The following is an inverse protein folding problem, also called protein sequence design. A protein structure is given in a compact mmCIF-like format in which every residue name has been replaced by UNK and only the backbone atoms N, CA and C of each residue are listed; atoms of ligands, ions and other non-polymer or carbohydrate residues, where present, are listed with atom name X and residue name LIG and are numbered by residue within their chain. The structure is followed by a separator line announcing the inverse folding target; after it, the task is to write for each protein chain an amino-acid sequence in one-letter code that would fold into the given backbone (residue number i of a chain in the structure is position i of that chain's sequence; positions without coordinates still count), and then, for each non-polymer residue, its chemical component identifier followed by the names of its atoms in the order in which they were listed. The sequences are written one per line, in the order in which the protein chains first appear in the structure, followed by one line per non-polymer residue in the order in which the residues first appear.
data_IF_895466787920
#
_entry.id   IF_895466787920
#
_cell.length_a   1.000
_cell.length_b   1.000
_cell.length_c   1.000
_cell.angle_alpha   90.00
_cell.angle_beta   90.00
_cell.angle_gamma   90.00
#
_symmetry.space_group_name_H-M   'P 1'
#
loop_
_entity.id
_entity.type
_entity.pdbx_description
1 polymer ?
#
# COMPACT_ATOMS: atom_id res chain seq x y z
N UNK A 1 -12.91 3.45 10.72
CA UNK A 1 -12.30 3.52 12.02
C UNK A 1 -11.08 2.36 11.98
N UNK A 2 -10.24 3.01 11.52
CA UNK A 2 -8.87 1.82 11.96
C UNK A 2 -8.20 1.76 13.39
N UNK A 3 -8.41 -0.05 13.99
CA UNK A 3 -7.89 -0.13 14.92
C UNK A 3 -6.40 0.13 14.73
N UNK A 4 -6.25 0.97 15.99
CA UNK A 4 -4.60 1.14 16.35
C UNK A 4 -3.62 0.13 16.56
N UNK A 5 -2.53 0.05 16.20
CA UNK A 5 -1.50 -1.42 15.84
C UNK A 5 -1.75 -1.69 17.58
N UNK A 6 -1.46 -3.01 17.44
CA UNK A 6 -1.71 -4.18 18.80
C UNK A 6 -0.66 -3.95 19.63
N UNK A 7 0.71 -3.84 18.32
CA UNK A 7 2.09 -4.16 18.93
C UNK A 7 2.85 -2.78 19.27
N UNK A 8 3.47 -2.90 20.19
CA UNK A 8 4.48 -1.33 20.30
C UNK A 8 5.63 -1.73 19.42
N UNK A 9 6.49 -0.69 19.69
CA UNK A 9 7.77 -0.68 18.81
C UNK A 9 8.71 -1.55 19.30
N UNK A 10 8.78 -1.87 20.60
CA UNK A 10 9.69 -3.43 21.00
C UNK A 10 8.78 -4.72 20.53
N UNK A 11 7.56 -4.65 20.73
CA UNK A 11 7.34 -5.91 20.25
C UNK A 11 7.27 -6.51 18.52
N UNK A 12 7.33 -4.80 18.02
CA UNK A 12 7.51 -5.23 16.22
C UNK A 12 8.75 -5.45 16.20
N UNK A 13 9.91 -5.01 16.86
CA UNK A 13 11.41 -5.25 17.17
C UNK A 13 12.11 -6.36 16.83
N UNK A 14 11.42 -6.89 18.18
CA UNK A 14 11.79 -8.30 18.68
C UNK A 14 10.83 -9.54 17.92
N UNK A 15 9.85 -9.28 17.50
CA UNK A 15 9.31 -9.84 16.25
C UNK A 15 10.68 -10.25 14.47
N UNK A 16 10.34 -9.02 14.19
CA UNK A 16 11.68 -9.00 13.36
C UNK A 16 13.15 -9.30 13.76
N UNK A 17 13.79 -9.30 15.21
CA UNK A 17 14.93 -10.29 15.53
C UNK A 17 14.58 -11.32 15.61
N UNK A 18 13.19 -11.81 15.94
CA UNK A 18 13.29 -13.51 16.43
C UNK A 18 13.07 -14.01 14.45
N UNK A 19 12.77 -13.35 13.69
CA UNK A 19 13.53 -13.74 12.84
C UNK A 19 14.27 -13.43 11.50
N UNK A 20 15.08 -13.12 12.10
CA UNK A 20 16.90 -12.61 11.86
C UNK A 20 17.51 -14.24 12.29
N UNK A 21 17.30 -14.14 13.47
CA UNK A 21 17.96 -15.47 14.30
C UNK A 21 17.52 -17.18 14.82
N UNK A 22 16.36 -16.75 14.16
CA UNK A 22 15.66 -17.94 13.58
C UNK A 22 15.84 -18.87 12.72
N UNK A 23 15.76 -19.76 12.29
CA UNK A 23 15.50 -20.60 11.17
C UNK A 23 14.18 -20.89 10.85
N UNK A 24 13.01 -19.99 11.73
CA UNK A 24 11.79 -20.01 11.33
C UNK A 24 11.53 -19.39 10.11
N UNK A 25 10.62 -19.41 9.21
CA UNK A 25 10.05 -19.18 8.07
C UNK A 25 9.22 -17.76 8.72
N UNK A 26 9.64 -16.92 7.77
CA UNK A 26 8.54 -15.85 7.86
C UNK A 26 6.90 -16.28 8.03
N UNK A 27 6.39 -17.00 7.53
CA UNK A 27 5.17 -17.33 7.12
C UNK A 27 4.25 -18.38 8.28
N UNK A 28 5.59 -18.95 9.36
CA UNK A 28 5.35 -19.21 10.45
C UNK A 28 5.55 -18.62 11.34
N UNK A 29 6.32 -17.52 11.37
CA UNK A 29 6.07 -16.14 12.40
C UNK A 29 5.03 -15.61 12.29
N UNK A 30 4.52 -15.00 11.25
CA UNK A 30 3.09 -14.65 10.72
C UNK A 30 1.91 -14.91 11.11
N UNK A 31 2.18 -16.49 10.73
CA UNK A 31 1.33 -17.38 11.65
C UNK A 31 1.04 -17.17 12.99
N UNK A 32 2.04 -17.68 13.81
CA UNK A 32 2.44 -17.11 15.57
C UNK A 32 2.22 -15.80 16.05
N UNK A 33 2.20 -14.95 15.48
CA UNK A 33 1.88 -13.90 16.13
C UNK A 33 0.47 -12.78 14.98
N UNK A 34 -0.19 -13.57 14.50
CA UNK A 34 -1.07 -13.84 13.65
C UNK A 34 -0.94 -12.23 13.07
N UNK A 35 -0.18 -11.44 12.24
CA UNK A 35 0.37 -10.75 11.50
C UNK A 35 0.11 -11.12 9.97
N UNK A 36 -0.22 -10.25 9.08
CA UNK A 36 -0.21 -10.35 7.37
C UNK A 36 1.35 -10.30 7.24
N UNK A 37 1.63 -10.97 6.11
CA UNK A 37 2.81 -10.44 5.65
C UNK A 37 3.23 -9.60 4.86
N UNK A 38 2.01 -8.38 4.34
CA UNK A 38 2.22 -7.22 4.16
C UNK A 38 2.82 -6.53 5.43
N UNK A 39 1.91 -6.38 6.66
CA UNK A 39 2.38 -5.59 7.67
C UNK A 39 3.88 -5.98 8.04
N UNK A 40 3.75 -7.06 7.91
CA UNK A 40 5.61 -7.46 8.63
C UNK A 40 6.53 -6.85 7.64
N UNK A 41 6.26 -7.06 6.54
CA UNK A 41 7.31 -6.62 5.20
C UNK A 41 7.05 -4.77 5.19
N UNK A 42 5.78 -4.13 5.64
CA UNK A 42 6.10 -3.11 5.83
C UNK A 42 7.30 -2.81 6.84
N UNK A 43 6.94 -3.46 8.25
CA UNK A 43 8.24 -3.06 9.38
C UNK A 43 9.42 -3.38 8.89
N UNK A 44 9.63 -4.43 8.19
CA UNK A 44 10.83 -4.40 7.91
C UNK A 44 11.27 -3.55 6.98
N UNK A 45 10.67 -3.04 5.88
CA UNK A 45 10.67 -1.77 5.41
C UNK A 45 11.53 -0.88 5.74
N UNK A 46 10.41 -0.39 7.08
CA UNK A 46 10.56 0.85 7.73
C UNK A 46 11.36 0.54 8.70
N UNK A 47 11.85 0.09 9.48
CA UNK A 47 13.38 -0.67 9.88
C UNK A 47 14.47 -0.57 9.39
N UNK A 48 14.32 -1.08 8.17
CA UNK A 48 15.60 -0.86 7.32
C UNK A 48 16.11 0.06 6.82
N UNK A 49 14.95 0.96 6.90
CA UNK A 49 15.27 2.80 5.92
C UNK A 49 15.65 3.80 7.37
N UNK A 50 14.69 3.40 8.22
CA UNK A 50 14.72 4.68 9.32
C UNK A 50 15.12 4.17 10.66
N UNK A 51 15.57 3.01 11.00
CA UNK A 51 15.67 2.26 12.06
C UNK A 51 14.65 1.67 13.07
N UNK A 52 14.79 1.61 14.51
CA UNK A 52 13.62 1.23 15.16
C UNK A 52 12.84 2.55 15.27
N UNK A 53 12.91 3.40 15.22
CA UNK A 53 11.70 4.75 15.83
C UNK A 53 10.99 4.91 14.60
N UNK A 54 11.30 4.29 13.29
CA UNK A 54 9.83 4.03 12.14
C UNK A 54 9.48 2.88 12.64
N UNK A 55 9.68 1.99 13.57
CA UNK A 55 8.47 1.01 14.22
C UNK A 55 6.90 1.62 15.04
N UNK A 56 7.26 3.09 15.90
CA UNK A 56 6.50 3.42 16.25
C UNK A 56 5.22 3.95 15.34
N UNK A 57 4.19 3.79 15.77
CA UNK A 57 3.12 4.25 15.23
C UNK A 57 2.88 5.47 15.11
N UNK A 58 2.50 5.93 14.26
CA UNK A 58 2.04 7.61 13.78
C UNK A 58 1.09 8.11 14.74
N UNK A 59 1.15 8.93 15.56
CA UNK A 59 0.13 9.56 16.58
C UNK A 59 -1.23 10.84 15.32
N UNK A 60 -0.26 11.16 14.50
CA UNK A 60 -0.84 11.99 13.29
C UNK A 60 -1.02 11.07 12.18
N UNK A 61 -1.97 12.21 11.48
CA UNK A 61 -1.48 12.08 10.15
C UNK A 61 -0.57 12.56 9.29
N UNK A 62 -0.24 11.76 8.31
CA UNK A 62 0.94 12.08 7.33
C UNK A 62 0.03 13.00 6.30
N UNK A 63 0.49 14.14 6.12
CA UNK A 63 0.44 14.88 4.95
C UNK A 63 1.53 14.90 4.30
N UNK A 64 0.44 15.11 2.91
CA UNK A 64 1.26 14.68 1.85
C UNK A 64 0.90 16.12 0.72
N UNK A 65 1.98 16.66 0.25
CA UNK A 65 2.01 17.76 -1.06
C UNK A 65 1.23 17.24 -1.81
N UNK A 66 0.56 18.48 -2.69
CA UNK A 66 -0.16 18.55 -3.67
C UNK A 66 0.80 17.84 -4.81
N UNK A 67 1.88 18.12 -5.23
CA UNK A 67 2.71 17.40 -6.04
C UNK A 67 3.07 16.40 -5.82
N UNK A 68 3.49 15.57 -5.11
CA UNK A 68 3.65 14.34 -4.57
C UNK A 68 2.47 13.25 -4.89
N UNK A 69 1.44 13.93 -4.48
CA UNK A 69 0.32 13.41 -4.74
C UNK A 69 -0.20 13.02 -6.10
N UNK A 70 0.05 14.15 -7.22
CA UNK A 70 0.38 14.14 -8.79
C UNK A 70 1.24 13.58 -9.19
N UNK A 71 2.47 13.39 -8.68
CA UNK A 71 3.66 12.70 -9.24
C UNK A 71 3.29 10.94 -8.80
N UNK A 72 3.05 10.59 -7.94
CA UNK A 72 2.62 9.44 -7.51
C UNK A 72 1.77 8.97 -8.46
N UNK A 73 0.55 9.84 -8.53
CA UNK A 73 -0.58 9.08 -9.40
C UNK A 73 -0.26 8.97 -10.85
N UNK A 74 0.65 9.96 -11.51
CA UNK A 74 1.27 10.22 -12.61
C UNK A 74 2.02 8.60 -13.31
N UNK A 75 2.81 8.05 -12.15
CA UNK A 75 3.89 7.10 -12.22
C UNK A 75 3.22 5.93 -12.34
N UNK A 76 1.92 5.81 -11.37
CA UNK A 76 0.80 4.67 -11.04
C UNK A 76 0.50 4.16 -12.58
N UNK A 77 -0.29 5.90 -13.33
CA UNK A 77 -1.05 5.84 -14.35
C UNK A 77 -0.03 5.15 -15.67
N UNK A 78 1.32 5.74 -15.79
CA UNK A 78 2.17 5.41 -17.09
C UNK A 78 2.74 3.95 -16.73
N UNK A 79 2.48 3.15 -15.63
CA UNK A 79 2.90 1.97 -15.31
C UNK A 79 4.67 1.99 -15.00
N UNK A 80 4.91 2.70 -14.42
CA UNK A 80 6.51 2.87 -14.43
C UNK A 80 6.55 1.88 -13.30
N UNK A 81 5.98 1.73 -12.66
CA UNK A 81 6.31 0.99 -11.07
C UNK A 81 4.96 0.29 -10.64
N UNK A 82 5.20 -1.25 -9.75
CA UNK A 82 4.19 -1.38 -8.68
C UNK A 82 3.12 -0.57 -7.81
N UNK A 83 2.30 -0.85 -7.47
CA UNK A 83 1.82 0.13 -6.70
C UNK A 83 2.51 0.08 -5.21
N UNK A 84 3.19 -0.87 -5.12
CA UNK A 84 3.95 -1.15 -3.69
C UNK A 84 4.97 -0.16 -3.91
N UNK A 85 6.02 -0.30 -4.81
CA UNK A 85 7.01 0.24 -5.20
C UNK A 85 6.51 2.46 -5.03
N UNK A 86 5.60 2.47 -5.98
CA UNK A 86 5.33 3.66 -5.86
C UNK A 86 4.97 4.26 -4.35
N UNK A 87 4.29 3.55 -3.37
CA UNK A 87 3.50 3.86 -2.11
C UNK A 87 5.11 3.49 -1.26
N UNK A 88 6.30 2.82 -1.62
CA UNK A 88 7.56 2.95 -0.84
C UNK A 88 8.49 4.04 -1.39
N UNK A 89 8.53 4.57 -2.62
CA UNK A 89 9.10 5.74 -2.87
C UNK A 89 8.99 6.72 -2.36
N UNK A 90 6.97 6.92 -2.60
CA UNK A 90 6.88 8.43 -2.07
C UNK A 90 6.35 8.13 -0.33
N UNK A 91 6.65 7.00 0.15
CA UNK A 91 6.40 6.62 1.41
C UNK A 91 4.74 6.87 2.20
N UNK A 92 4.05 6.34 0.62
CA UNK A 92 2.72 6.52 0.92
C UNK A 92 2.03 5.21 2.28
N UNK A 93 1.44 6.12 2.64
CA UNK A 93 1.38 5.03 3.93
C UNK A 93 0.06 3.99 3.60
N UNK A 94 -0.49 3.64 2.65
CA UNK A 94 -0.70 2.39 2.21
C UNK A 94 -1.38 2.41 0.40
N UNK A 95 -1.16 1.18 -0.19
CA UNK A 95 -1.76 1.00 -1.50
C UNK A 95 -3.16 1.75 -1.42
N UNK A 96 -4.17 1.32 -0.40
CA UNK A 96 -5.61 1.84 -0.99
C UNK A 96 -5.65 3.37 -0.53
N UNK A 97 -4.67 4.45 0.17
CA UNK A 97 -4.36 5.52 -0.03
C UNK A 97 -3.87 6.32 -1.57
N UNK A 98 -3.02 5.19 -2.28
CA UNK A 98 -2.85 5.92 -3.67
C UNK A 98 -3.57 5.60 -4.50
N UNK A 99 -4.74 4.47 -4.28
CA UNK A 99 -5.56 4.20 -5.07
C UNK A 99 -6.93 5.39 -5.19
N UNK A 100 -7.02 6.02 -4.03
CA UNK A 100 -7.96 6.97 -3.27
C UNK A 100 -7.44 8.21 -4.25
N UNK A 101 -6.73 8.42 -4.09
CA UNK A 101 -5.89 9.87 -5.17
C UNK A 101 -6.06 9.13 -6.77
N UNK A 102 -5.79 8.19 -7.42
CA UNK A 102 -5.77 7.86 -8.52
C UNK A 102 -7.10 8.26 -9.06
N UNK A 103 -8.28 7.92 -8.15
CA UNK A 103 -9.56 7.48 -8.68
C UNK A 103 -9.82 9.14 -8.29
N UNK A 104 -9.79 10.20 -7.92
CA UNK A 104 -10.03 11.36 -7.35
C UNK A 104 -9.38 12.21 -8.53
N UNK A 105 -7.99 11.89 -9.01
CA UNK A 105 -7.40 12.33 -10.38
C UNK A 105 -8.41 12.00 -11.53
N UNK A 106 -8.99 11.08 -11.68
CA UNK A 106 -9.88 10.29 -12.78
C UNK A 106 -11.07 10.88 -12.24
N UNK A 107 -12.05 11.20 -11.08
CA UNK A 107 -12.90 11.78 -10.98
C UNK A 107 -12.98 13.31 -11.33
N UNK A 108 -11.85 14.17 -11.22
CA UNK A 108 -11.80 15.24 -11.22
C UNK A 108 -11.61 16.09 -12.97
N UNK A 109 -10.64 15.00 -13.78
CA UNK A 109 -11.37 14.42 -15.26
C UNK A 109 -12.48 13.91 -15.78
N UNK A 110 -13.85 13.44 -15.00
CA UNK A 110 -14.71 13.97 -15.01
C UNK A 110 -16.01 14.47 -15.28
N UNK A 111 -15.56 15.86 -15.22
CA UNK A 111 -16.58 16.64 -15.72
C UNK A 111 -17.27 17.20 -17.08
N UNK A 112 -16.63 15.96 -18.06
CA UNK A 112 -16.81 16.03 -19.26
C UNK A 112 -17.69 14.74 -19.72
N UNK A 113 -18.77 14.68 -18.86
CA UNK A 113 -19.81 13.86 -19.57
C UNK A 113 -21.32 14.63 -18.97
N UNK A 114 -21.41 15.43 -19.47
CA UNK A 114 -23.15 16.53 -19.52
C UNK A 114 -24.00 15.04 -20.13
N UNK A 115 -24.48 14.81 -19.31
CA UNK A 115 -26.47 14.41 -19.91
C UNK A 115 -26.56 12.54 -19.46
N UNK A 116 -27.65 12.68 -19.11
CA UNK A 116 -28.82 11.57 -19.46
C UNK A 116 -28.68 10.19 -18.33
N UNK A 117 -29.60 11.21 -17.43
CA UNK A 117 -31.03 10.20 -16.89
C UNK A 117 -31.25 8.86 -18.10
N UNK A 118 -31.34 7.55 -18.20
CA UNK A 118 -31.48 6.66 -18.43
C UNK A 118 -30.66 6.54 -20.48
N UNK A 119 -29.86 5.58 -20.36
CA UNK A 119 -29.13 4.83 -21.58
C UNK A 119 -28.40 4.19 -20.66
N UNK A 120 -28.76 2.42 -20.95
CA UNK A 120 -27.99 1.25 -21.23
C UNK A 120 -26.53 1.34 -21.96
N UNK A 121 -25.32 2.26 -21.49
CA UNK A 121 -24.28 1.75 -22.48
C UNK A 121 -23.86 0.74 -21.69
N UNK A 122 -23.83 -0.84 -22.78
CA UNK A 122 -23.20 -1.95 -22.77
C UNK A 122 -21.64 -1.28 -23.14
N UNK A 123 -21.03 -1.17 -22.22
CA UNK A 123 -18.98 -1.68 -22.09
C UNK A 123 -19.03 -2.92 -22.17
N UNK A 124 -18.83 -3.48 -23.89
CA UNK A 124 -18.31 -5.05 -23.97
C UNK A 124 -17.27 -4.96 -23.35
N UNK A 125 -16.96 -6.25 -22.79
CA UNK A 125 -16.33 -7.09 -21.55
C UNK A 125 -14.73 -6.36 -22.23
N UNK A 126 -14.06 -5.13 -21.25
CA UNK A 126 -12.75 -6.00 -21.59
C UNK A 126 -12.01 -6.81 -20.25
N UNK A 127 -11.97 -7.37 -20.97
CA UNK A 127 -10.60 -8.46 -20.11
C UNK A 127 -9.65 -7.82 -19.11
N UNK A 128 -10.13 -8.13 -17.91
CA UNK A 128 -9.32 -8.51 -16.70
C UNK A 128 -8.22 -9.08 -17.08
N UNK A 129 -7.40 -8.07 -17.49
CA UNK A 129 -5.80 -9.07 -17.90
C UNK A 129 -5.14 -8.18 -16.23
N UNK A 130 -5.68 -8.70 -15.27
CA UNK A 130 -5.10 -9.05 -13.61
C UNK A 130 -3.92 -9.96 -14.49
N UNK A 131 -2.79 -9.59 -14.58
CA UNK A 131 -1.71 -10.23 -14.78
C UNK A 131 -0.69 -11.29 -13.71
N UNK A 132 -1.92 -11.58 -13.16
CA UNK A 132 -0.87 -12.67 -12.38
C UNK A 132 0.96 -12.83 -12.75
N UNK A 133 1.08 -12.16 -12.09
CA UNK A 133 2.40 -12.46 -12.07
C UNK A 133 3.01 -13.46 -11.19
N UNK A 134 2.80 -14.82 -11.45
CA UNK A 134 3.05 -16.19 -10.73
C UNK A 134 4.32 -15.58 -9.97
N UNK A 135 4.28 -15.70 -8.70
CA UNK A 135 5.59 -16.09 -7.37
C UNK A 135 6.23 -17.61 -8.04
N UNK A 136 7.17 -17.91 -8.53
CA UNK A 136 8.31 -18.76 -8.34
C UNK A 136 8.10 -19.22 -7.24
N UNK A 137 7.82 -20.37 -6.91
CA UNK A 137 7.82 -20.77 -5.64
C UNK A 137 6.38 -21.52 -4.90
#
# INVERSE_FOLDING_TARGET
MSKRSKYTKEEKYTILKEIESSEISIEDTCRKFKISYNTYDNWKFTYEKYGIQALEESKTWKRYSKELKEMAVLEYLNGEDTQLNICRKYEISSRSVLMKWVKRYNSHNELNTTKGRNGAVMTKGRKDQFRRKNRNC
#
